data_IF_995154644642
#
_entry.id   IF_995154644642
#
_cell.length_a   1.000
_cell.length_b   1.000
_cell.length_c   1.000
_cell.angle_alpha   90.00
_cell.angle_beta   90.00
_cell.angle_gamma   90.00
#
_symmetry.space_group_name_H-M   'P 1'
#
loop_
_entity.id
_entity.type
_entity.pdbx_description
1 polymer ?
#
# COMPACT_ATOMS: atom_id res chain seq x y z
N UNK A 1 -8.02 -23.63 -18.03
CA UNK A 1 -7.76 -22.30 -17.84
C UNK A 1 -8.97 -22.44 -16.28
N UNK A 2 -8.32 -22.82 -15.30
CA UNK A 2 -9.22 -22.34 -14.76
C UNK A 2 -9.53 -20.94 -14.17
N UNK A 3 -10.68 -19.96 -13.84
CA UNK A 3 -11.22 -19.15 -13.36
C UNK A 3 -10.02 -18.20 -12.51
N UNK A 4 -9.26 -17.35 -13.33
CA UNK A 4 -8.22 -16.42 -12.42
C UNK A 4 -7.32 -17.13 -12.49
N UNK A 5 -5.61 -17.14 -13.22
CA UNK A 5 -4.93 -17.42 -12.82
C UNK A 5 -3.93 -16.11 -12.90
N UNK A 6 -4.43 -14.80 -13.78
CA UNK A 6 -3.77 -13.49 -13.62
C UNK A 6 -3.58 -13.24 -12.19
N UNK A 7 -2.63 -12.24 -11.98
CA UNK A 7 -2.52 -11.52 -11.12
C UNK A 7 -2.24 -10.31 -11.41
N UNK A 8 -3.30 -9.14 -11.51
CA UNK A 8 -3.39 -7.89 -11.51
C UNK A 8 -2.43 -7.23 -10.54
N UNK A 9 -1.35 -6.54 -11.70
CA UNK A 9 -0.34 -5.58 -10.42
C UNK A 9 -0.24 -4.09 -10.74
N UNK A 10 -1.17 -3.49 -9.79
CA UNK A 10 -1.15 -2.00 -9.20
C UNK A 10 0.30 -1.57 -9.22
N UNK A 11 1.16 -0.31 -9.85
CA UNK A 11 2.36 0.37 -9.43
C UNK A 11 2.18 2.08 -9.91
N UNK A 12 2.83 2.88 -9.21
CA UNK A 12 3.03 3.89 -9.84
C UNK A 12 2.98 3.88 -11.44
N UNK A 13 2.52 4.72 -12.11
CA UNK A 13 2.98 5.13 -13.53
C UNK A 13 4.57 5.17 -13.99
N UNK A 14 5.21 5.96 -12.74
CA UNK A 14 6.67 6.03 -13.33
C UNK A 14 7.42 4.79 -13.31
N UNK A 15 6.89 3.92 -12.58
CA UNK A 15 7.83 2.53 -12.67
C UNK A 15 7.58 1.70 -13.08
N UNK A 16 6.47 1.65 -14.01
CA UNK A 16 6.02 0.71 -14.86
C UNK A 16 6.90 -0.64 -15.33
N UNK A 17 7.94 0.00 -16.41
CA UNK A 17 9.26 -0.29 -17.23
C UNK A 17 10.09 -1.05 -16.17
N UNK A 18 10.14 -0.54 -14.62
CA UNK A 18 11.13 -1.35 -13.98
C UNK A 18 10.07 -2.22 -13.32
N UNK A 19 8.59 -2.34 -12.69
CA UNK A 19 8.14 -3.32 -12.22
C UNK A 19 7.88 -5.10 -13.48
N UNK A 20 7.63 -4.22 -14.83
CA UNK A 20 7.90 -5.12 -16.09
C UNK A 20 9.26 -5.82 -15.97
N UNK A 21 10.25 -5.48 -15.93
CA UNK A 21 11.29 -5.84 -15.94
C UNK A 21 11.57 -7.12 -14.58
N UNK A 22 11.39 -6.71 -13.50
CA UNK A 22 11.76 -7.23 -12.63
C UNK A 22 10.35 -7.93 -12.06
N UNK A 23 9.45 -8.10 -12.79
CA UNK A 23 8.13 -9.50 -12.66
C UNK A 23 8.45 -10.33 -14.01
N UNK A 24 8.81 -10.12 -14.83
CA UNK A 24 8.90 -10.65 -15.62
C UNK A 24 10.72 -12.10 -15.36
N UNK A 25 11.39 -11.52 -15.02
CA UNK A 25 12.70 -12.30 -13.86
C UNK A 25 11.89 -13.22 -13.21
N UNK A 26 11.15 -12.76 -12.43
CA UNK A 26 11.21 -13.19 -10.74
C UNK A 26 9.60 -13.89 -10.43
N UNK A 27 9.12 -13.34 -11.35
CA UNK A 27 7.43 -14.60 -11.34
C UNK A 27 7.21 -15.18 -11.96
N UNK A 28 6.91 -16.33 -11.40
CA UNK A 28 6.60 -17.85 -11.95
C UNK A 28 4.80 -17.66 -12.19
N UNK A 29 4.35 -16.44 -12.40
CA UNK A 29 2.97 -16.83 -12.56
C UNK A 29 2.34 -15.53 -13.52
N UNK A 30 1.58 -15.44 -14.29
CA UNK A 30 1.24 -14.82 -15.20
C UNK A 30 0.36 -13.40 -14.64
N UNK A 31 1.26 -12.54 -14.90
CA UNK A 31 0.50 -11.45 -14.47
C UNK A 31 0.63 -10.21 -15.07
N UNK A 32 -0.25 -9.10 -14.70
CA UNK A 32 -0.77 -7.69 -16.13
C UNK A 32 -0.68 -6.53 -15.15
N UNK A 33 0.10 -5.81 -15.79
CA UNK A 33 0.61 -4.44 -14.98
C UNK A 33 -0.50 -3.23 -15.48
N UNK A 34 -1.13 -2.98 -13.94
CA UNK A 34 -1.61 -1.18 -14.24
C UNK A 34 -1.04 -0.17 -13.41
N UNK A 35 -0.36 0.66 -14.32
CA UNK A 35 0.32 1.40 -13.98
C UNK A 35 -0.85 2.62 -13.64
N UNK A 36 -0.49 3.53 -12.59
CA UNK A 36 -1.83 3.97 -11.69
C UNK A 36 -1.53 4.89 -11.64
N UNK A 37 -1.69 6.39 -11.35
CA UNK A 37 -1.46 7.80 -11.02
C UNK A 37 -2.65 8.21 -9.71
N UNK A 38 -2.90 8.79 -8.69
CA UNK A 38 -3.75 9.72 -8.36
C UNK A 38 -4.69 9.84 -8.42
N UNK A 39 -6.15 10.12 -8.55
CA UNK A 39 -7.07 10.98 -9.11
C UNK A 39 -7.74 9.86 -10.27
N UNK A 40 -8.03 10.71 -11.48
CA UNK A 40 -9.07 9.42 -12.80
C UNK A 40 -8.30 8.12 -12.98
N UNK A 41 -7.06 8.33 -12.93
CA UNK A 41 -6.18 6.78 -13.25
C UNK A 41 -6.74 5.63 -12.85
N UNK A 42 -6.40 6.35 -11.54
CA UNK A 42 -6.78 5.14 -10.34
C UNK A 42 -8.08 4.21 -10.58
N UNK A 43 -8.94 5.33 -10.48
CA UNK A 43 -10.33 4.82 -10.61
C UNK A 43 -10.37 3.84 -12.14
N UNK A 44 -9.69 4.70 -13.23
CA UNK A 44 -10.13 3.91 -14.86
C UNK A 44 -9.33 2.50 -14.85
N UNK A 45 -8.09 2.48 -14.06
CA UNK A 45 -7.34 1.17 -14.20
C UNK A 45 -8.41 -0.10 -13.12
N UNK A 46 -8.86 0.55 -11.86
CA UNK A 46 -9.59 -0.50 -11.32
C UNK A 46 -11.33 -0.62 -11.79
N UNK A 47 -12.07 -0.18 -12.75
CA UNK A 47 -12.74 -0.29 -13.41
C UNK A 47 -12.50 -1.34 -14.39
N UNK A 48 -11.40 -1.04 -15.00
CA UNK A 48 -10.71 -2.11 -16.21
C UNK A 48 -10.56 -3.36 -15.70
N UNK A 49 -10.07 -3.05 -14.17
CA UNK A 49 -9.61 -4.37 -14.35
C UNK A 49 -10.94 -5.06 -13.27
N UNK A 50 -12.24 -4.52 -12.59
CA UNK A 50 -13.63 -4.97 -12.77
C UNK A 50 -14.32 -5.61 -13.53
N UNK A 51 -14.21 -4.79 -14.93
CA UNK A 51 -15.08 -5.24 -15.99
C UNK A 51 -14.29 -6.41 -16.38
N UNK A 52 -13.26 -7.15 -16.03
CA UNK A 52 -12.55 -8.27 -16.26
C UNK A 52 -11.99 -9.30 -15.32
N UNK A 53 -13.06 -8.55 -13.88
CA UNK A 53 -12.63 -9.68 -13.04
C UNK A 53 -12.23 -11.16 -12.90
N UNK A 54 -12.86 -11.74 -13.79
CA UNK A 54 -13.05 -13.50 -14.10
C UNK A 54 -11.83 -13.94 -14.54
N UNK A 55 -10.56 -13.06 -14.72
CA UNK A 55 -9.68 -13.12 -15.93
C UNK A 55 -8.50 -12.79 -14.09
N UNK A 56 -8.70 -12.88 -13.41
CA UNK A 56 -7.77 -12.37 -12.43
C UNK A 56 -8.33 -13.00 -11.02
N UNK A 57 -7.04 -13.27 -10.13
CA UNK A 57 -7.11 -14.30 -9.00
C UNK A 57 -7.42 -13.33 -7.83
N UNK A 58 -6.39 -12.58 -8.01
CA UNK A 58 -5.99 -11.22 -6.91
C UNK A 58 -5.30 -10.24 -7.55
N UNK A 59 -5.78 -8.96 -6.57
CA UNK A 59 -4.57 -7.48 -6.71
C UNK A 59 -3.64 -7.63 -5.81
N UNK A 60 -2.60 -7.10 -6.57
CA UNK A 60 -0.86 -6.25 -6.06
C UNK A 60 -0.83 -5.12 -5.64
N UNK A 61 -1.10 -4.52 -5.02
CA UNK A 61 -0.72 -3.27 -4.56
C UNK A 61 0.42 -2.67 -4.12
N UNK A 62 0.94 -2.29 -5.47
CA UNK A 62 2.54 -1.73 -5.28
C UNK A 62 2.97 -0.32 -4.78
N UNK A 63 2.13 -0.12 -4.98
CA UNK A 63 2.10 1.92 -4.85
C UNK A 63 2.59 2.31 -4.04
N UNK A 64 3.26 3.46 -4.41
CA UNK A 64 4.02 3.90 -3.14
C UNK A 64 4.04 5.28 -2.87
N UNK A 65 2.96 6.25 -3.15
CA UNK A 65 2.52 7.46 -3.28
C UNK A 65 1.47 7.76 -1.29
N UNK A 66 1.14 8.92 -1.32
CA UNK A 66 0.63 9.13 -0.64
C UNK A 66 -1.06 9.74 -1.36
N UNK A 67 -2.00 10.00 -0.33
CA UNK A 67 -3.18 11.15 -1.25
C UNK A 67 -2.93 12.24 -1.61
N UNK A 68 -1.46 12.33 -1.37
CA UNK A 68 -0.73 14.15 -1.62
C UNK A 68 0.13 14.31 -3.00
N UNK A 69 0.17 12.84 -3.27
CA UNK A 69 1.09 12.38 -3.97
C UNK A 69 0.75 13.04 -5.83
N UNK A 70 1.07 13.95 -6.59
CA UNK A 70 0.46 14.08 -8.08
C UNK A 70 0.97 12.77 -9.14
N UNK A 71 2.40 12.03 -8.42
CA UNK A 71 2.75 11.28 -9.66
C UNK A 71 2.52 9.87 -8.98
N UNK A 72 2.86 9.94 -7.80
CA UNK A 72 2.28 8.28 -7.29
C UNK A 72 0.87 8.11 -7.07
N UNK A 73 0.70 7.03 -7.01
CA UNK A 73 -0.42 6.55 -6.48
C UNK A 73 -0.52 6.25 -5.00
N UNK A 74 -1.86 6.61 -4.29
CA UNK A 74 -1.74 6.49 -2.72
C UNK A 74 -2.48 4.55 -2.87
N UNK A 75 -1.46 4.25 -2.13
CA UNK A 75 -1.86 2.91 -1.69
C UNK A 75 -3.07 2.73 -0.66
N UNK A 76 -3.09 3.64 -0.19
CA UNK A 76 -4.41 3.43 0.90
C UNK A 76 -5.84 3.92 0.28
N UNK A 77 -5.77 4.74 -0.78
CA UNK A 77 -6.97 4.67 -2.03
C UNK A 77 -7.08 3.73 -2.71
N UNK A 78 -6.07 3.10 -3.21
CA UNK A 78 -6.59 1.99 -4.19
C UNK A 78 -6.90 0.52 -3.14
N UNK A 79 -6.18 0.60 -1.80
CA UNK A 79 -6.88 -0.63 -0.65
C UNK A 79 -8.67 -0.37 -0.40
N UNK A 80 -8.83 0.86 -0.13
CA UNK A 80 -10.05 1.42 -0.06
C UNK A 80 -10.76 0.77 -0.86
N UNK A 81 -10.24 0.94 -2.45
CA UNK A 81 -11.24 0.83 -3.34
C UNK A 81 -11.24 -0.53 -3.58
N UNK A 82 -10.49 -1.92 -3.38
CA UNK A 82 -10.81 -2.52 -3.48
C UNK A 82 -11.11 -3.34 -2.69
N UNK A 83 -11.89 -3.01 -1.29
CA UNK A 83 -11.95 -3.22 -0.35
C UNK A 83 -13.60 -2.84 -0.33
N UNK A 84 -14.20 -1.92 -0.75
CA UNK A 84 -15.57 -1.33 -1.34
C UNK A 84 -15.76 -1.98 -2.37
N UNK A 85 -15.08 -2.93 -3.58
CA UNK A 85 -15.58 -3.89 -4.59
C UNK A 85 -15.43 -5.42 -4.42
N UNK A 86 -14.92 -5.17 -2.81
CA UNK A 86 -14.46 -6.78 -2.38
C UNK A 86 -13.66 -7.89 -3.15
N UNK A 87 -12.94 -7.14 -3.87
CA UNK A 87 -11.42 -7.82 -4.47
C UNK A 87 -10.47 -8.04 -4.09
N UNK A 88 -10.02 -9.47 -3.59
CA UNK A 88 -9.01 -9.65 -2.70
C UNK A 88 -7.84 -9.07 -3.37
N UNK A 89 -6.92 -8.92 -2.48
CA UNK A 89 -5.72 -8.26 -2.97
C UNK A 89 -4.86 -8.49 -1.69
N UNK A 90 -3.65 -8.61 -1.98
CA UNK A 90 -2.17 -8.32 -1.35
C UNK A 90 -1.75 -6.94 -1.43
N UNK A 91 -1.28 -6.98 -0.06
CA UNK A 91 -0.86 -5.81 0.87
C UNK A 91 -1.71 -5.38 2.48
N UNK A 92 -1.48 -4.70 2.90
CA UNK A 92 -1.88 -3.91 3.81
C UNK A 92 -3.50 -3.70 3.73
N UNK A 93 -4.33 -3.96 4.79
CA UNK A 93 -5.79 -3.18 4.85
C UNK A 93 -5.71 -2.05 4.83
N UNK A 94 -6.78 -1.32 4.15
CA UNK A 94 -7.03 0.48 4.27
C UNK A 94 -7.37 0.97 5.64
N UNK A 95 -7.77 -0.29 6.38
CA UNK A 95 -7.91 -0.12 8.02
C UNK A 95 -6.30 0.53 9.08
N UNK A 96 -5.99 -0.41 8.11
CA UNK A 96 -4.05 -0.69 8.80
C UNK A 96 -3.19 0.68 8.73
N UNK A 97 -3.80 1.17 6.72
CA UNK A 97 -3.09 2.42 6.07
C UNK A 97 -3.63 3.49 6.48
N UNK A 98 -4.42 3.76 7.01
CA UNK A 98 -5.13 4.72 7.45
C UNK A 98 -4.20 5.14 8.49
N UNK A 99 -3.80 4.56 9.26
CA UNK A 99 -2.78 5.08 10.59
C UNK A 99 -1.78 5.85 10.65
N UNK A 100 -1.86 6.96 11.56
CA UNK A 100 -0.41 7.44 11.93
C UNK A 100 0.32 6.00 12.45
N UNK A 101 1.35 6.65 11.68
CA UNK A 101 2.56 6.03 12.36
C UNK A 101 2.98 5.79 13.76
N UNK A 102 2.64 6.79 14.58
CA UNK A 102 2.72 6.24 15.93
C UNK A 102 1.41 5.76 16.90
N UNK A 103 0.13 5.56 16.47
CA UNK A 103 -0.77 4.68 16.48
C UNK A 103 -0.45 3.37 16.29
N UNK A 104 0.58 2.68 15.29
CA UNK A 104 0.92 1.42 14.55
C UNK A 104 1.71 1.14 15.80
N UNK A 105 2.54 2.46 16.08
CA UNK A 105 3.96 1.92 17.17
C UNK A 105 2.92 1.49 18.57
N UNK A 106 1.97 2.35 19.12
CA UNK A 106 0.90 1.98 20.18
C UNK A 106 0.48 0.69 19.95
N UNK A 107 -0.24 0.53 19.32
CA UNK A 107 -0.84 -0.68 18.70
C UNK A 107 0.03 -2.03 19.42
N UNK A 108 1.44 -1.91 18.80
CA UNK A 108 2.37 -2.91 19.10
C UNK A 108 3.01 -3.24 20.49
N UNK A 109 3.30 -2.11 21.19
CA UNK A 109 3.19 -2.11 22.45
C UNK A 109 2.44 -2.55 23.68
N UNK A 110 0.96 -1.80 22.53
CA UNK A 110 0.17 -2.67 23.28
C UNK A 110 -0.48 -4.19 23.72
N UNK A 111 -0.12 -4.58 22.58
CA UNK A 111 -0.13 -5.78 21.81
C UNK A 111 1.37 -7.17 22.74
N UNK A 112 1.94 -6.02 23.50
CA UNK A 112 3.58 -6.64 24.09
C UNK A 112 4.51 -6.86 23.50
N UNK A 113 4.58 -6.59 21.68
CA UNK A 113 5.72 -6.59 20.75
C UNK A 113 7.47 -5.54 21.54
N UNK A 114 8.35 -6.64 21.56
CA UNK A 114 9.72 -6.01 22.36
C UNK A 114 10.03 -5.07 21.22
N UNK A 115 9.14 -3.29 21.97
CA UNK A 115 9.95 -2.26 20.59
C UNK A 115 10.99 -1.53 21.49
N UNK A 116 11.57 -0.92 20.56
CA UNK A 116 12.41 0.49 21.20
C UNK A 116 11.50 1.26 22.21
N UNK A 117 12.07 2.06 23.00
CA UNK A 117 11.13 3.56 23.92
C UNK A 117 11.47 4.52 22.74
N UNK A 118 10.07 4.62 22.80
CA UNK A 118 9.89 5.89 21.78
C UNK A 118 8.51 6.70 23.32
N UNK A 119 8.85 8.22 21.90
CA UNK A 119 8.14 8.99 22.75
C UNK A 119 7.30 10.09 21.50
N UNK A 120 5.96 10.19 21.34
CA UNK A 120 5.83 11.10 20.66
C UNK A 120 5.65 12.65 20.62
N UNK A 121 6.20 13.44 19.66
CA UNK A 121 6.07 14.59 19.61
C UNK A 121 5.39 15.28 18.82
N UNK A 122 4.29 15.57 19.14
CA UNK A 122 3.30 16.58 18.27
C UNK A 122 3.14 18.06 18.10
N UNK A 123 4.62 18.72 19.06
CA UNK A 123 4.52 19.76 19.56
C UNK A 123 6.27 20.53 20.02
N UNK A 124 6.40 21.53 20.20
CA UNK A 124 7.74 22.29 20.69
C UNK A 124 7.63 21.81 22.11
N UNK A 125 6.31 21.98 22.63
CA UNK A 125 6.42 21.76 24.11
C UNK A 125 6.57 20.34 24.66
N UNK A 126 6.40 19.26 23.68
CA UNK A 126 6.46 18.37 24.10
C UNK A 126 8.06 17.73 23.94
N UNK A 127 9.18 18.80 23.31
CA UNK A 127 10.36 18.36 23.33
C UNK A 127 11.32 18.58 24.34
N UNK A 128 10.53 19.69 25.05
CA UNK A 128 10.70 20.05 26.45
C UNK A 128 11.02 19.05 27.41
N UNK A 129 10.22 18.40 27.63
CA UNK A 129 9.63 16.86 27.90
C UNK A 129 10.34 15.44 27.77
N UNK A 130 11.09 15.54 26.77
CA UNK A 130 12.22 14.53 26.04
C UNK A 130 13.27 14.90 26.97
N UNK A 131 13.20 13.35 28.30
CA UNK A 131 14.12 12.85 28.98
C UNK A 131 14.72 12.22 27.48
N UNK A 132 15.90 12.66 26.80
CA UNK A 132 16.84 12.06 26.20
C UNK A 132 17.96 11.44 26.77
N UNK A 133 17.77 10.35 27.50
CA UNK A 133 18.99 9.82 28.09
C UNK A 133 19.97 9.11 26.57
N UNK A 134 20.81 9.70 26.22
CA UNK A 134 21.60 9.00 24.96
C UNK A 134 22.29 7.83 25.89
N UNK A 135 22.64 6.82 25.21
CA UNK A 135 23.04 5.59 26.28
C UNK A 135 24.47 6.20 25.66
N UNK A 136 25.33 6.52 26.92
CA UNK A 136 26.85 7.14 27.20
C UNK A 136 27.62 5.66 26.88
#
# INVERSE_FOLDING_TARGET
MTRGDIVAVFCDALHEQEMAARLTQLANFPFRIFPVRNGPSMYRAVRTFCASRNCYRCALNLCTGTTEDEDRASQAVLASLFEQLEVVYCGCRYMTLKQPLDVLFMMCVYAGLPMPLFSVVKSEEDIEQLSLRFPV
#
